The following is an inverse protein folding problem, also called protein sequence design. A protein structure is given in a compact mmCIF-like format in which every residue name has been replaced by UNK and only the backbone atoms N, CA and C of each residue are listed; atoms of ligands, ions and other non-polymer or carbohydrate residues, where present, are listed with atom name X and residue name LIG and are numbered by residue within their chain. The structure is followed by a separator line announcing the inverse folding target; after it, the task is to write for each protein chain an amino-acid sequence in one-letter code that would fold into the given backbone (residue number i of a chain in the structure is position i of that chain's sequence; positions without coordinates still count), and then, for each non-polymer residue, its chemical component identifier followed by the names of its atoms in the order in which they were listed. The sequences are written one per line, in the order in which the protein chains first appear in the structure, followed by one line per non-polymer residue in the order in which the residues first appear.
data_IF_355202766927
#
_entry.id   IF_355202766927
#
_cell.length_a   1.000
_cell.length_b   1.000
_cell.length_c   1.000
_cell.angle_alpha   90.00
_cell.angle_beta   90.00
_cell.angle_gamma   90.00
#
_symmetry.space_group_name_H-M   'P 1'
#
loop_
_entity.id
_entity.type
_entity.pdbx_description
1 polymer ?
#
# COMPACT_ATOMS: atom_id res chain seq x y z
N UNK A 1 8.68 -0.30 -31.12
CA UNK A 1 8.59 0.54 -30.27
C UNK A 1 8.21 -0.48 -29.03
N UNK A 2 9.93 -0.39 -28.17
CA UNK A 2 10.27 -0.78 -27.26
C UNK A 2 10.72 0.02 -26.00
N UNK A 3 10.23 1.13 -26.19
CA UNK A 3 10.51 2.28 -25.79
C UNK A 3 10.07 2.61 -24.06
N UNK A 4 8.82 1.59 -23.20
CA UNK A 4 9.05 1.87 -22.03
C UNK A 4 9.77 1.21 -20.66
N UNK A 5 10.02 0.33 -21.30
CA UNK A 5 10.84 -0.61 -20.05
C UNK A 5 11.90 0.10 -19.30
N UNK A 6 12.48 1.30 -19.91
CA UNK A 6 14.06 1.68 -19.40
C UNK A 6 13.33 3.42 -19.07
N UNK A 7 12.62 3.41 -18.76
CA UNK A 7 12.14 5.18 -18.46
C UNK A 7 11.93 5.06 -17.03
N UNK A 8 13.21 6.09 -16.58
CA UNK A 8 13.05 6.24 -14.79
C UNK A 8 12.58 6.91 -14.62
N UNK A 9 12.21 6.25 -13.08
CA UNK A 9 10.96 7.18 -12.04
C UNK A 9 9.81 6.14 -12.06
N UNK A 10 8.98 7.05 -11.44
CA UNK A 10 7.40 6.41 -11.69
C UNK A 10 6.61 6.19 -12.59
N UNK A 11 7.66 6.51 -14.16
CA UNK A 11 6.68 6.23 -15.52
C UNK A 11 7.07 4.98 -15.45
N UNK A 12 8.67 4.40 -14.93
CA UNK A 12 9.04 2.95 -15.40
C UNK A 12 8.39 1.89 -14.86
N UNK A 13 8.90 2.35 -13.64
CA UNK A 13 7.34 1.47 -12.80
C UNK A 13 5.72 1.41 -13.57
N UNK A 14 4.78 2.54 -13.65
CA UNK A 14 3.88 2.04 -14.31
C UNK A 14 3.66 1.27 -15.31
N UNK A 15 5.22 1.34 -16.41
CA UNK A 15 5.34 0.88 -17.68
C UNK A 15 5.14 -1.04 -17.55
N UNK A 16 5.62 -1.37 -16.43
CA UNK A 16 5.88 -2.66 -15.74
C UNK A 16 4.47 -3.18 -15.49
N UNK A 17 3.57 -2.39 -14.88
CA UNK A 17 2.25 -2.75 -14.07
C UNK A 17 1.13 -2.76 -15.22
N UNK A 18 1.48 -2.07 -15.80
CA UNK A 18 0.35 -1.81 -16.94
C UNK A 18 0.23 -2.92 -17.84
N UNK A 19 0.93 -3.67 -18.67
CA UNK A 19 0.94 -5.00 -18.95
C UNK A 19 0.75 -6.05 -18.01
N UNK A 20 1.00 -6.00 -16.36
CA UNK A 20 0.56 -7.22 -16.00
C UNK A 20 -1.14 -6.65 -15.29
N UNK A 21 -1.50 -5.71 -15.14
CA UNK A 21 -2.76 -5.68 -15.01
C UNK A 21 -3.48 -5.89 -16.23
N UNK A 22 -3.11 -5.72 -17.46
CA UNK A 22 -4.05 -6.19 -19.00
C UNK A 22 -4.21 -7.89 -18.52
N UNK A 23 -2.98 -8.87 -17.95
CA UNK A 23 -2.88 -9.73 -18.06
C UNK A 23 -4.16 -9.72 -16.92
N UNK A 24 -3.58 -9.66 -15.70
CA UNK A 24 -4.83 -10.15 -14.50
C UNK A 24 -5.98 -10.06 -15.12
N UNK A 25 -6.60 -9.01 -15.69
CA UNK A 25 -8.18 -8.76 -16.17
C UNK A 25 -7.88 -9.88 -17.15
N UNK A 26 -7.40 -9.97 -18.40
CA UNK A 26 -8.14 -11.39 -18.92
C UNK A 26 -8.05 -12.67 -18.21
N UNK A 27 -7.09 -12.72 -17.42
CA UNK A 27 -6.62 -14.18 -16.57
C UNK A 27 -8.42 -14.13 -15.46
N UNK A 28 -8.88 -12.86 -15.35
CA UNK A 28 -9.82 -13.05 -14.12
C UNK A 28 -9.37 -12.89 -12.79
N UNK A 29 -8.32 -12.71 -12.56
CA UNK A 29 -7.06 -13.11 -11.58
C UNK A 29 -7.81 -11.48 -10.65
N UNK A 30 -8.26 -11.86 -8.83
CA UNK A 30 -8.67 -10.99 -8.30
C UNK A 30 -7.78 -10.27 -7.76
N UNK A 31 -6.35 -10.70 -7.94
CA UNK A 31 -4.87 -9.40 -7.62
C UNK A 31 -5.18 -8.45 -8.96
N UNK A 32 -5.84 -7.81 -9.29
CA UNK A 32 -6.06 -6.91 -10.53
C UNK A 32 -6.92 -6.17 -9.82
N UNK A 33 -7.43 -6.37 -8.70
CA UNK A 33 -8.55 -5.33 -8.05
C UNK A 33 -7.47 -4.24 -6.97
N UNK A 34 -6.18 -4.87 -6.66
CA UNK A 34 -5.54 -4.12 -5.51
C UNK A 34 -4.43 -3.63 -6.63
N UNK A 35 -4.10 -4.33 -7.63
CA UNK A 35 -2.83 -4.12 -8.90
C UNK A 35 -3.29 -2.53 -9.72
N UNK A 36 -4.56 -2.48 -9.70
CA UNK A 36 -5.36 -2.16 -10.63
C UNK A 36 -5.40 -0.47 -9.60
N UNK A 37 -6.19 -0.69 -8.62
CA UNK A 37 -5.96 0.79 -7.69
C UNK A 37 -4.64 1.23 -7.53
N UNK A 38 -3.67 0.15 -6.97
CA UNK A 38 -1.80 0.55 -6.97
C UNK A 38 -1.98 1.88 -8.69
N UNK A 39 -1.94 0.68 -9.24
CA UNK A 39 -1.55 1.22 -10.88
C UNK A 39 -1.85 3.29 -10.71
N UNK A 40 -3.30 3.03 -10.72
CA UNK A 40 -3.86 4.64 -10.59
C UNK A 40 -3.73 5.22 -9.57
N UNK A 41 -3.15 4.94 -8.51
CA UNK A 41 -2.25 5.94 -7.41
C UNK A 41 -1.17 5.89 -7.81
N UNK A 42 -0.27 5.22 -8.22
CA UNK A 42 1.64 5.53 -8.74
C UNK A 42 1.36 6.64 -9.39
N UNK A 43 -0.02 6.35 -10.35
CA UNK A 43 0.22 7.48 -11.69
C UNK A 43 -0.32 8.93 -11.25
N UNK A 44 -1.10 8.83 -9.99
CA UNK A 44 -1.16 10.47 -9.78
C UNK A 44 -0.11 10.58 -8.45
N UNK A 45 0.46 9.73 -7.79
CA UNK A 45 1.79 10.62 -7.58
C UNK A 45 2.51 10.88 -8.43
N UNK A 46 2.99 10.42 -9.44
CA UNK A 46 3.93 11.04 -10.76
C UNK A 46 3.52 12.41 -11.23
N UNK A 47 2.06 12.23 -11.11
CA UNK A 47 1.12 14.16 -11.90
C UNK A 47 1.41 14.69 -10.56
N UNK A 48 1.33 14.11 -9.43
CA UNK A 48 1.77 15.50 -8.68
C UNK A 48 3.56 15.50 -7.74
N UNK A 49 4.46 14.68 -8.50
CA UNK A 49 5.96 14.98 -8.50
C UNK A 49 6.00 16.49 -9.48
N UNK A 50 5.59 15.90 -10.94
CA UNK A 50 5.29 16.84 -12.02
C UNK A 50 4.63 18.27 -12.05
N UNK A 51 3.68 18.27 -10.99
CA UNK A 51 3.01 19.39 -10.74
C UNK A 51 4.06 19.96 -9.51
N UNK A 52 5.22 19.54 -8.92
CA UNK A 52 6.22 20.02 -7.82
C UNK A 52 5.15 20.32 -6.14
N UNK A 53 4.16 19.19 -6.28
CA UNK A 53 3.66 19.83 -4.75
C UNK A 53 4.32 19.05 -3.93
N UNK A 54 5.86 18.69 -3.98
CA UNK A 54 6.61 17.94 -2.71
C UNK A 54 7.70 19.07 -2.73
N UNK A 55 8.34 19.14 -1.78
CA UNK A 55 9.30 20.01 -1.19
C UNK A 55 10.88 19.32 -1.84
N UNK A 56 10.92 17.85 -1.81
CA UNK A 56 11.98 17.50 -2.81
C UNK A 56 11.12 16.23 -3.93
N UNK A 57 10.82 16.58 -4.51
CA UNK A 57 9.91 15.51 -6.21
C UNK A 57 11.34 14.45 -6.09
N UNK A 58 12.55 15.01 -6.63
CA UNK A 58 12.71 13.60 -6.60
C UNK A 58 13.32 12.56 -5.64
N UNK A 59 13.29 12.74 -4.10
CA UNK A 59 13.50 12.09 -3.46
C UNK A 59 11.92 10.89 -3.33
N UNK A 60 10.98 12.10 -3.55
CA UNK A 60 9.77 11.33 -3.62
C UNK A 60 9.64 10.17 -4.86
N UNK A 61 9.82 10.67 -5.68
CA UNK A 61 10.23 9.74 -7.10
C UNK A 61 11.05 8.23 -6.68
N UNK A 62 12.18 8.34 -5.76
CA UNK A 62 12.87 7.64 -5.93
C UNK A 62 12.21 6.36 -4.49
N UNK A 63 11.41 7.33 -3.77
CA UNK A 63 10.93 6.37 -3.06
C UNK A 63 9.40 5.76 -3.34
N UNK A 64 8.95 6.33 -4.33
CA UNK A 64 7.23 5.69 -4.68
C UNK A 64 8.69 4.56 -6.15
N UNK A 65 9.10 4.73 -6.29
CA UNK A 65 9.85 3.53 -7.13
C UNK A 65 10.42 2.37 -5.94
N UNK A 66 11.14 2.97 -5.21
CA UNK A 66 11.49 1.42 -4.48
C UNK A 66 10.18 0.21 -3.81
N UNK A 67 9.67 1.68 -3.44
CA UNK A 67 7.93 0.96 -2.75
C UNK A 67 7.56 0.65 -3.48
N UNK A 68 7.12 0.55 -5.11
CA UNK A 68 6.64 0.03 -5.95
C UNK A 68 7.13 -1.44 -5.99
N UNK A 69 8.95 -1.44 -6.21
CA UNK A 69 9.94 -2.54 -6.77
C UNK A 69 8.76 -3.36 -5.47
N UNK A 70 8.88 -3.02 -4.20
CA UNK A 70 8.96 -4.36 -3.54
C UNK A 70 7.74 -5.19 -3.10
N UNK A 71 6.62 -4.28 -3.67
CA UNK A 71 5.27 -5.02 -4.46
C UNK A 71 5.31 -6.10 -5.62
N UNK A 72 6.13 -5.61 -6.55
CA UNK A 72 6.38 -6.09 -7.85
C UNK A 72 7.10 -7.24 -7.37
N UNK A 73 8.50 -6.99 -6.51
CA UNK A 73 9.17 -8.67 -6.40
C UNK A 73 8.15 -9.64 -5.69
N UNK A 74 7.30 -9.12 -4.43
CA UNK A 74 6.75 -9.84 -3.35
C UNK A 74 5.63 -10.65 -4.43
N UNK A 75 5.23 -10.18 -5.46
CA UNK A 75 3.76 -10.59 -6.70
C UNK A 75 4.96 -11.48 -7.65
N UNK A 76 6.27 -11.72 -8.04
CA UNK A 76 7.12 -12.18 -9.20
C UNK A 76 7.26 -13.15 -8.13
N UNK A 77 7.76 -13.03 -6.94
CA UNK A 77 7.86 -14.43 -6.08
C UNK A 77 6.64 -15.34 -5.82
N UNK A 78 5.47 -14.42 -5.56
CA UNK A 78 4.21 -15.45 -5.30
C UNK A 78 3.36 -16.08 -6.96
N UNK A 79 4.02 -15.64 -7.84
CA UNK A 79 4.11 -16.74 -9.09
C UNK A 79 4.48 -17.25 -9.12
N UNK A 80 6.23 -17.36 -9.36
CA UNK A 80 6.61 -18.61 -9.08
C UNK A 80 6.78 -19.17 -7.91
N UNK A 81 6.38 -18.97 -6.77
CA UNK A 81 6.32 -20.15 -5.81
C UNK A 81 5.30 -19.19 -4.90
N UNK A 82 4.18 -19.80 -4.39
CA UNK A 82 3.68 -18.46 -3.45
C UNK A 82 4.05 -18.49 -2.11
N UNK A 83 5.13 -19.99 -1.78
CA UNK A 83 5.48 -19.70 -0.37
C UNK A 83 6.60 -18.65 -0.13
N UNK A 84 7.21 -18.58 -1.34
CA UNK A 84 8.58 -17.74 -1.23
C UNK A 84 8.05 -16.24 -1.11
N UNK A 85 6.89 -15.69 -1.16
CA UNK A 85 6.35 -14.52 -1.32
C UNK A 85 6.32 -14.39 0.34
N UNK A 86 6.87 -13.41 0.64
CA UNK A 86 6.69 -12.43 1.88
C UNK A 86 5.42 -12.91 2.99
N UNK A 87 4.87 -13.27 4.19
CA UNK A 87 4.38 -13.50 4.65
C UNK A 87 2.65 -12.44 4.60
N UNK A 88 2.74 -11.14 4.49
CA UNK A 88 1.54 -10.44 4.51
C UNK A 88 1.29 -10.56 2.81
N UNK A 89 1.95 -10.34 2.02
CA UNK A 89 2.07 -10.50 0.80
C UNK A 89 0.98 -12.04 0.30
N UNK A 90 1.47 -13.14 0.77
CA UNK A 90 1.29 -14.70 0.45
C UNK A 90 0.14 -14.72 1.26
N UNK A 91 -0.65 -13.90 2.53
CA UNK A 91 -2.02 -14.09 2.84
C UNK A 91 -2.82 -13.12 2.00
N UNK A 92 -2.76 -11.87 1.52
CA UNK A 92 -3.28 -11.33 0.60
C UNK A 92 -3.24 -11.79 -0.95
N UNK A 93 -2.28 -12.05 -1.32
CA UNK A 93 -2.60 -13.13 -2.48
C UNK A 93 -2.86 -14.56 -3.06
N UNK A 94 -3.41 -14.97 -1.32
CA UNK A 94 -3.66 -16.28 -1.41
C UNK A 94 -5.37 -16.01 -0.96
N UNK A 95 -5.65 -15.25 -0.63
CA UNK A 95 -7.32 -14.64 -0.31
C UNK A 95 -8.26 -15.75 -1.35
N UNK A 96 -9.11 -15.85 -0.66
CA UNK A 96 -10.71 -16.31 -1.19
C UNK A 96 -11.04 -15.83 -2.79
N UNK A 97 -10.81 -16.25 -3.76
CA UNK A 97 -11.03 -15.34 -5.22
C UNK A 97 -12.83 -14.81 -4.83
N UNK A 98 -13.49 -15.68 -4.25
CA UNK A 98 -15.07 -14.95 -4.09
C UNK A 98 -14.96 -14.02 -2.92
N UNK A 99 -14.00 -13.53 -2.69
CA UNK A 99 -14.39 -12.08 -1.69
C UNK A 99 -14.59 -10.57 -2.83
N UNK A 100 -15.21 -10.57 -1.68
CA UNK A 100 -15.90 -8.83 -2.50
C UNK A 100 -14.49 -8.12 -3.13
N UNK A 101 -14.45 -7.38 -4.11
CA UNK A 101 -13.39 -6.77 -5.03
C UNK A 101 -12.40 -4.90 -3.71
N UNK A 102 -13.39 -4.93 -3.08
CA UNK A 102 -12.95 -4.05 -1.90
C UNK A 102 -11.79 -4.73 -1.02
N UNK A 103 -12.12 -5.83 -0.49
CA UNK A 103 -11.83 -6.58 0.31
C UNK A 103 -10.27 -7.00 -0.02
N UNK A 104 -10.03 -7.24 -0.90
CA UNK A 104 -8.71 -7.83 -2.05
C UNK A 104 -7.79 -6.24 -2.26
N UNK A 105 -8.65 -5.33 -2.12
CA UNK A 105 -7.93 -3.82 -2.42
C UNK A 105 -7.48 -3.46 -0.79
N UNK A 106 -8.78 -3.92 0.07
CA UNK A 106 -7.79 -3.64 1.50
C UNK A 106 -6.67 -4.39 2.38
N UNK A 107 -6.84 -5.89 1.76
CA UNK A 107 -5.71 -6.59 1.85
C UNK A 107 -4.21 -6.27 1.28
N UNK A 108 -4.48 -5.75 -0.59
CA UNK A 108 -2.92 -5.89 -0.45
C UNK A 108 -2.55 -4.30 -0.12
N UNK A 109 -3.42 -3.10 0.42
CA UNK A 109 -3.37 -2.01 0.71
C UNK A 109 -2.32 -1.78 2.26
N UNK A 110 -3.22 -3.09 3.31
CA UNK A 110 -2.72 -3.79 4.46
C UNK A 110 -1.20 -4.08 4.79
N UNK A 111 -0.74 -5.12 3.60
CA UNK A 111 0.46 -5.48 3.47
C UNK A 111 1.65 -4.04 2.83
N UNK A 112 0.82 -3.58 1.81
CA UNK A 112 1.77 -2.67 1.31
C UNK A 112 2.25 -1.51 2.17
N UNK A 113 0.88 -0.95 3.17
CA UNK A 113 1.34 0.05 3.50
C UNK A 113 2.01 -0.42 4.89
N UNK A 114 1.53 -1.37 5.43
CA UNK A 114 2.21 -1.70 6.92
C UNK A 114 3.74 -2.70 6.68
N UNK A 115 3.86 -3.34 5.50
CA UNK A 115 4.94 -3.91 5.54
C UNK A 115 6.40 -2.98 4.52
N UNK A 116 5.44 -2.84 3.77
CA UNK A 116 6.76 -2.60 2.42
C UNK A 116 7.01 -1.29 2.81
N UNK A 117 6.02 -0.07 3.17
CA UNK A 117 6.52 1.52 3.01
C UNK A 117 7.70 1.35 4.17
N UNK A 118 7.59 1.05 5.42
CA UNK A 118 8.78 0.99 5.93
C UNK A 118 9.89 0.78 5.70
N UNK A 119 10.33 -0.56 5.03
CA UNK A 119 11.25 -0.64 4.43
C UNK A 119 11.51 0.10 2.96
N UNK A 120 10.49 0.83 2.20
CA UNK A 120 10.84 1.41 1.08
C UNK A 120 11.11 3.16 1.76
N UNK A 121 10.94 3.50 2.75
CA UNK A 121 11.27 4.15 3.42
C UNK A 121 12.94 4.47 3.92
N UNK A 122 13.53 3.39 4.83
CA UNK A 122 14.28 2.78 4.95
C UNK A 122 15.30 2.81 3.86
N UNK A 123 15.07 2.73 3.04
CA UNK A 123 16.15 1.92 1.41
C UNK A 123 16.18 3.55 0.94
N UNK A 124 15.60 4.50 1.19
CA UNK A 124 15.65 6.18 0.03
C UNK A 124 16.05 6.68 1.30
N UNK A 125 16.51 6.74 2.49
CA UNK A 125 16.73 7.82 3.85
C UNK A 125 17.82 7.17 3.78
N UNK A 126 19.53 7.84 3.57
CA UNK A 126 20.58 7.33 3.90
C UNK A 126 20.36 8.02 5.95
N UNK A 127 21.70 6.75 6.10
CA UNK A 127 22.22 7.29 7.53
C UNK A 127 22.83 8.76 7.94
N UNK A 128 22.83 9.22 7.25
CA UNK A 128 23.50 11.00 7.21
C UNK A 128 22.27 11.78 7.29
N UNK A 129 21.02 11.17 6.65
CA UNK A 129 19.95 12.29 7.06
C UNK A 129 19.27 12.04 7.80
N UNK A 130 19.19 10.66 8.30
CA UNK A 130 18.47 9.78 9.23
C UNK A 130 19.03 10.80 10.82
N UNK A 131 20.28 10.92 10.79
CA UNK A 131 21.17 12.22 11.29
C UNK A 131 20.85 13.53 11.34
N UNK A 132 20.57 14.24 10.67
CA UNK A 132 19.71 15.41 10.81
C UNK A 132 18.14 15.47 10.44
N UNK A 133 18.08 16.02 11.86
CA UNK A 133 16.68 16.61 12.27
C UNK A 133 15.68 17.15 11.37
N UNK A 134 16.41 18.46 10.45
CA UNK A 134 15.73 19.02 9.60
C UNK A 134 15.65 18.65 8.02
N UNK A 135 16.63 17.43 7.48
CA UNK A 135 16.22 16.57 6.48
C UNK A 135 15.37 16.04 6.56
N UNK A 136 15.02 15.26 8.00
CA UNK A 136 13.86 14.08 8.66
C UNK A 136 12.02 14.46 8.55
N UNK A 137 12.54 16.30 8.95
CA UNK A 137 11.14 17.22 9.12
C UNK A 137 10.96 16.96 7.53
N UNK A 138 11.40 17.65 6.79
CA UNK A 138 11.23 17.40 5.48
C UNK A 138 11.04 16.56 4.86
N UNK A 139 11.65 15.27 5.19
CA UNK A 139 11.04 13.89 4.66
C UNK A 139 10.01 13.37 4.99
N UNK A 140 9.47 13.73 6.10
CA UNK A 140 8.54 13.58 7.03
C UNK A 140 7.01 14.74 6.48
N UNK A 141 7.43 15.59 6.29
CA UNK A 141 6.14 16.80 5.28
C UNK A 141 6.26 16.11 4.21
N UNK A 142 6.99 15.35 3.30
CA UNK A 142 6.82 15.23 1.65
C UNK A 142 6.16 13.64 1.98
N UNK A 143 6.47 13.06 2.61
CA UNK A 143 5.62 11.69 3.50
C UNK A 143 3.83 12.40 3.23
N UNK A 144 3.63 13.00 4.26
CA UNK A 144 2.03 13.54 5.11
C UNK A 144 1.74 14.08 3.41
N UNK A 145 2.24 14.73 2.62
CA UNK A 145 1.63 15.07 1.44
C UNK A 145 1.21 13.82 0.77
N UNK A 146 1.40 13.03 0.57
CA UNK A 146 0.84 12.28 -0.13
C UNK A 146 -0.55 11.72 0.06
N UNK A 147 -0.61 12.13 1.60
CA UNK A 147 -2.64 11.78 2.09
C UNK A 147 -3.28 12.80 1.15
N UNK A 148 -2.55 14.19 0.99
CA UNK A 148 -3.34 14.88 0.02
C UNK A 148 -4.12 13.60 -1.22
N UNK A 149 -3.02 13.34 -2.22
CA UNK A 149 -2.90 12.76 -3.72
C UNK A 149 -3.90 11.87 -2.96
N UNK A 150 -3.79 10.79 -2.10
CA UNK A 150 -4.81 9.36 -2.07
C UNK A 150 -5.97 9.73 -1.47
N UNK A 151 -6.35 11.31 -0.75
CA UNK A 151 -7.36 11.88 -0.49
C UNK A 151 -8.25 12.22 -1.73
N UNK A 152 -7.76 12.29 -2.31
CA UNK A 152 -8.54 12.72 -3.81
C UNK A 152 -8.76 11.84 -4.93
N UNK A 153 -7.96 10.43 -4.83
CA UNK A 153 -8.13 9.38 -5.35
C UNK A 153 -9.21 8.22 -4.69
N UNK A 154 -9.65 8.29 -3.19
CA UNK A 154 -10.38 7.36 -2.49
C UNK A 154 -11.66 7.78 -3.10
N UNK A 155 -12.16 8.93 -3.45
CA UNK A 155 -13.42 9.17 -4.26
C UNK A 155 -13.73 9.08 -5.84
N UNK A 156 -12.29 8.63 -6.29
CA UNK A 156 -12.64 8.28 -7.28
C UNK A 156 -12.71 6.69 -7.74
N UNK A 157 -11.98 5.93 -6.65
CA UNK A 157 -11.99 4.45 -6.41
C UNK A 157 -12.75 3.88 -6.04
N UNK A 158 -14.12 4.67 -5.17
CA UNK A 158 -15.22 4.12 -4.70
C UNK A 158 -16.15 3.69 -5.88
N UNK A 159 -16.04 5.16 -6.98
CA UNK A 159 -16.96 5.36 -8.08
C UNK A 159 -16.78 4.06 -8.97
N UNK A 160 -15.58 3.57 -9.44
CA UNK A 160 -14.67 2.71 -9.95
C UNK A 160 -14.91 1.58 -9.59
N UNK A 161 -15.19 1.24 -8.59
CA UNK A 161 -15.24 0.04 -7.78
C UNK A 161 -16.81 -0.06 -8.06
N UNK A 162 -17.73 0.59 -8.14
CA UNK A 162 -19.03 0.91 -8.09
C UNK A 162 -19.71 0.37 -9.28
N UNK A 163 -18.78 0.78 -10.05
CA UNK A 163 -19.32 0.52 -11.67
C UNK A 163 -18.44 -0.65 -11.85
N UNK A 164 -17.39 -1.49 -11.45
CA UNK A 164 -17.05 -2.86 -11.62
C UNK A 164 -18.36 -3.87 -10.93
N UNK A 165 -18.59 -3.28 -9.94
CA UNK A 165 -19.80 -4.14 -8.69
C UNK A 165 -20.80 -3.85 -9.64
N UNK A 166 -21.21 -3.28 -10.49
CA UNK A 166 -22.27 -2.74 -11.67
C UNK A 166 -22.62 -3.83 -12.84
N UNK A 167 -21.57 -4.05 -13.58
CA UNK A 167 -21.26 -5.33 -14.28
C UNK A 167 -21.77 -6.48 -14.03
N UNK A 168 -21.34 -6.95 -12.70
CA UNK A 168 -21.77 -8.49 -12.10
C UNK A 168 -22.91 -8.26 -11.76
N UNK A 169 -23.66 -9.05 -12.19
CA UNK A 169 -25.13 -9.20 -11.72
C UNK A 169 -25.70 -9.56 -10.25
N UNK A 170 -25.01 -8.88 -8.99
CA UNK A 170 -25.22 -9.13 -8.16
C UNK A 170 -26.04 -7.86 -7.50
N UNK A 171 -26.71 -7.58 -8.14
CA UNK A 171 -27.32 -5.95 -7.79
C UNK A 171 -28.70 -6.00 -7.40
N UNK A 172 -28.84 -6.86 -6.73
CA UNK A 172 -30.71 -6.48 -6.12
C UNK A 172 -30.95 -6.01 -4.70
N UNK A 173 -29.78 -5.56 -3.91
CA UNK A 173 -29.78 -5.59 -2.50
C UNK A 173 -29.06 -4.41 -2.35
N UNK A 174 -28.80 -3.61 -2.78
CA UNK A 174 -27.81 -2.11 -2.16
C UNK A 174 -29.01 -1.27 -1.57
N UNK A 175 -29.05 -1.27 -0.16
CA UNK A 175 -29.98 -0.51 0.48
C UNK A 175 -29.33 0.99 0.69
N UNK A 176 -31.00 1.61 0.87
CA UNK A 176 -30.27 3.38 1.13
C UNK A 176 -29.73 3.74 2.45
N UNK A 177 -29.58 2.48 3.36
CA UNK A 177 -28.37 2.60 4.36
C UNK A 177 -26.96 2.67 3.83
N UNK A 178 -26.86 1.99 2.48
CA UNK A 178 -25.31 1.74 2.51
C UNK A 178 -25.15 2.96 1.50
N UNK A 179 -25.92 4.22 0.76
CA UNK A 179 -25.55 5.11 0.51
C UNK A 179 -25.33 6.69 1.65
N UNK A 180 -26.15 5.99 2.31
CA UNK A 180 -26.45 6.96 3.30
C UNK A 180 -25.17 7.00 4.23
N UNK A 181 -24.23 5.54 4.29
CA UNK A 181 -23.02 5.52 5.29
C UNK A 181 -21.67 5.75 4.19
N UNK A 182 -21.65 5.94 3.16
CA UNK A 182 -20.64 6.46 2.24
C UNK A 182 -19.28 7.85 2.79
N UNK A 183 -20.23 8.56 3.08
CA UNK A 183 -19.58 9.95 3.54
C UNK A 183 -18.79 9.62 5.27
N UNK A 184 -19.52 8.41 5.60
CA UNK A 184 -18.70 8.33 6.64
C UNK A 184 -17.93 7.39 7.05
N UNK A 185 -17.80 6.27 5.82
CA UNK A 185 -16.89 5.45 4.87
C UNK A 185 -15.94 5.94 4.48
N UNK A 186 -16.01 7.30 4.29
CA UNK A 186 -14.83 8.07 3.40
C UNK A 186 -13.52 8.94 4.56
N UNK A 187 -14.51 9.20 5.20
CA UNK A 187 -13.91 9.77 6.48
C UNK A 187 -13.10 8.46 7.34
N UNK A 188 -13.68 7.97 7.70
CA UNK A 188 -12.83 6.67 8.47
C UNK A 188 -11.85 6.35 7.53
N UNK A 189 -12.15 5.85 6.14
CA UNK A 189 -10.76 5.58 5.22
C UNK A 189 -9.44 6.47 5.68
N UNK A 190 -9.92 8.20 5.20
CA UNK A 190 -8.63 8.64 5.37
C UNK A 190 -8.57 8.58 6.73
N UNK A 191 -8.81 8.32 7.92
CA UNK A 191 -8.60 8.49 9.37
C UNK A 191 -7.54 7.50 9.51
N UNK A 192 -7.90 6.23 8.51
CA UNK A 192 -7.56 5.01 8.60
C UNK A 192 -5.92 5.59 8.26
N UNK A 193 -6.14 5.48 6.68
CA UNK A 193 -4.78 5.50 6.50
C UNK A 193 -3.63 6.56 7.08
N UNK A 194 -4.11 8.21 7.74
CA UNK A 194 -3.18 8.77 7.97
C UNK A 194 -2.50 8.38 9.13
N UNK A 195 -3.52 7.59 10.22
CA UNK A 195 -3.03 6.53 11.52
C UNK A 195 -2.18 5.71 10.97
N UNK A 196 -2.60 5.11 10.01
CA UNK A 196 -1.41 3.62 9.49
C UNK A 196 0.15 4.54 9.29
N UNK A 197 0.10 5.92 8.59
CA UNK A 197 1.40 6.56 8.04
C UNK A 197 1.55 7.11 9.01
N UNK A 198 1.49 7.23 10.26
CA UNK A 198 2.21 7.76 11.56
C UNK A 198 2.87 6.64 12.10
N UNK A 199 2.18 5.48 12.23
CA UNK A 199 3.02 4.42 12.80
C UNK A 199 4.11 3.64 11.70
N UNK A 200 3.32 3.61 10.20
CA UNK A 200 4.46 3.58 9.36
C UNK A 200 6.17 4.56 9.47
N UNK A 201 5.71 5.91 10.01
CA UNK A 201 7.31 6.45 10.46
C UNK A 201 8.04 5.99 11.33
N UNK A 202 7.23 5.72 12.26
CA UNK A 202 7.49 5.01 14.18
C UNK A 202 8.38 3.63 13.52
N UNK A 203 7.94 2.76 12.83
CA UNK A 203 8.47 1.43 12.51
C UNK A 203 9.71 1.67 11.38
N UNK A 204 9.76 2.84 10.74
CA UNK A 204 10.58 3.17 9.58
C UNK A 204 11.95 3.47 10.94
N UNK A 205 11.73 4.71 11.52
CA UNK A 205 12.34 4.93 12.83
C UNK A 205 13.31 3.40 13.81
N UNK A 206 12.20 2.73 14.17
CA UNK A 206 12.92 1.29 15.05
C UNK A 206 13.69 0.77 14.20
N UNK A 207 13.02 0.76 12.62
CA UNK A 207 13.75 -0.50 11.68
C UNK A 207 15.36 0.24 11.40
N UNK A 208 15.77 1.63 11.36
CA UNK A 208 16.67 2.07 11.74
C UNK A 208 17.50 2.08 12.71
N UNK A 209 16.98 2.18 13.78
CA UNK A 209 17.94 2.05 15.13
C UNK A 209 18.26 0.75 14.95
N UNK A 210 17.47 -0.34 14.60
CA UNK A 210 17.60 -1.62 14.44
C UNK A 210 18.95 -1.96 13.26
N UNK A 211 18.99 -1.58 12.42
CA UNK A 211 20.21 -1.73 11.63
C UNK A 211 21.20 -1.11 12.14
N UNK A 212 21.17 0.00 12.60
CA UNK A 212 22.44 1.10 13.04
C UNK A 212 22.92 -0.29 14.10
N UNK A 213 21.70 -0.88 15.34
CA UNK A 213 22.63 -1.93 16.37
C UNK A 213 23.18 -2.70 15.48
N UNK A 214 22.88 -3.47 14.36
CA UNK A 214 23.46 -4.39 13.67
C UNK A 214 22.68 -5.57 13.16
N UNK A 215 23.16 -6.33 11.79
CA UNK A 215 22.30 -6.92 10.98
C UNK A 215 21.00 -7.89 11.69
N UNK A 216 21.97 -8.42 12.25
CA UNK A 216 21.14 -9.68 13.45
C UNK A 216 19.71 -8.91 13.72
N UNK A 217 20.11 -7.83 14.51
CA UNK A 217 18.95 -6.99 15.20
C UNK A 217 18.13 -6.54 14.24
N UNK A 218 18.40 -6.00 12.75
CA UNK A 218 17.51 -5.48 12.02
C UNK A 218 16.87 -6.59 11.25
N UNK A 219 18.09 -7.42 11.41
CA UNK A 219 16.61 -8.94 10.62
C UNK A 219 15.41 -9.52 11.38
N UNK A 220 15.52 -9.51 13.07
CA UNK A 220 14.98 -9.86 13.78
C UNK A 220 13.29 -8.38 14.03
N UNK A 221 13.79 -7.52 14.28
CA UNK A 221 12.61 -6.43 14.32
C UNK A 221 11.97 -6.45 12.97
N UNK A 222 12.79 -6.62 11.46
CA UNK A 222 11.88 -6.62 9.98
C UNK A 222 11.00 -8.34 10.10
N UNK A 223 11.76 -8.90 10.96
CA UNK A 223 10.74 -10.26 11.06
C UNK A 223 9.26 -9.90 11.82
N UNK A 224 9.90 -9.28 12.92
CA UNK A 224 8.66 -9.13 13.75
C UNK A 224 7.51 -7.83 13.06
N UNK A 225 8.29 -7.20 12.00
CA UNK A 225 7.08 -5.93 11.65
C UNK A 225 6.62 -7.03 10.18
N UNK A 226 6.84 -8.13 9.87
CA UNK A 226 6.56 -9.12 8.91
C UNK A 226 5.50 -9.62 9.93
N UNK A 227 5.03 -10.51 11.02
CA UNK A 227 4.76 -11.12 11.68
C UNK A 227 3.21 -10.22 12.05
N UNK A 228 3.47 -9.31 12.35
CA UNK A 228 2.32 -8.12 12.68
C UNK A 228 1.85 -7.70 11.70
N UNK A 229 2.56 -7.76 10.63
CA UNK A 229 1.47 -7.38 9.30
C UNK A 229 0.65 -8.26 8.94
N UNK A 230 1.45 -9.68 8.66
CA UNK A 230 0.74 -10.74 8.56
C UNK A 230 -0.42 -11.17 9.30
N UNK A 231 -0.24 -11.25 10.75
CA UNK A 231 -1.38 -11.05 11.75
C UNK A 231 -2.86 -9.87 11.66
N UNK A 232 -2.52 -9.01 10.86
CA UNK A 232 -3.41 -7.97 11.08
C UNK A 232 -4.66 -8.47 9.73
N UNK A 233 -3.73 -8.70 8.05
CA UNK A 233 -4.80 -9.75 7.29
C UNK A 233 -5.36 -11.03 7.41
N UNK A 234 -4.73 -11.49 8.74
CA UNK A 234 -5.51 -12.72 8.96
C UNK A 234 -6.61 -12.09 9.61
N UNK A 235 -6.39 -11.25 10.67
CA UNK A 235 -7.79 -10.53 11.20
C UNK A 235 -8.23 -10.11 10.28
N UNK A 236 -8.72 -9.30 9.39
CA UNK A 236 -9.42 -8.60 8.54
C UNK A 236 -10.00 -9.91 7.18
N UNK A 237 -9.10 -10.97 6.95
CA UNK A 237 -9.65 -12.28 6.71
C UNK A 237 -10.63 -13.10 7.76
N UNK A 238 -10.87 -13.11 9.11
CA UNK A 238 -11.59 -13.73 9.81
C UNK A 238 -12.86 -13.42 9.47
N UNK A 239 -14.04 -13.83 9.58
CA UNK A 239 -15.09 -13.96 9.85
C UNK A 239 -15.53 -12.91 10.32
N UNK A 240 -16.66 -11.78 9.78
CA UNK A 240 -17.23 -10.52 10.46
C UNK A 240 -17.11 -9.47 9.61
N UNK A 241 -17.65 -8.07 9.92
CA UNK A 241 -17.36 -6.84 9.29
C UNK A 241 -16.13 -6.41 9.63
N UNK A 242 -15.22 -6.26 7.82
CA UNK A 242 -14.28 -6.20 7.93
C UNK A 242 -13.72 -4.54 8.15
N UNK A 243 -14.77 -3.76 7.83
CA UNK A 243 -15.35 -2.18 8.12
C UNK A 243 -14.91 -1.77 9.43
N UNK A 244 -15.76 -2.73 10.59
CA UNK A 244 -15.53 -2.63 11.73
C UNK A 244 -14.50 -3.43 12.44
N UNK A 245 -13.74 -4.20 12.01
CA UNK A 245 -12.68 -4.70 12.15
C UNK A 245 -11.55 -3.43 11.73
N UNK A 246 -11.70 -2.91 11.29
CA UNK A 246 -10.56 -1.38 10.89
C UNK A 246 -11.19 -0.36 11.51
N UNK A 247 -12.37 0.08 12.15
CA UNK A 247 -12.91 1.06 13.23
C UNK A 247 -12.31 0.38 14.79
N UNK A 248 -12.47 -0.68 14.95
CA UNK A 248 -11.70 -1.08 16.62
C UNK A 248 -10.05 -1.69 16.13
N UNK A 249 -9.73 -2.01 15.20
CA UNK A 249 -8.53 -2.25 15.66
C UNK A 249 -7.38 -1.44 15.05
N UNK A 250 -7.97 -0.55 14.06
CA UNK A 250 -7.19 0.42 13.28
C UNK A 250 -6.40 -0.12 12.43
N UNK A 251 -5.91 0.87 11.24
CA UNK A 251 -5.45 0.10 9.84
C UNK A 251 -3.80 -0.34 10.15
N UNK A 252 -3.37 0.23 10.77
CA UNK A 252 -1.94 0.40 10.69
C UNK A 252 -1.09 -1.08 11.74
N UNK A 253 -0.32 -1.49 11.78
CA UNK A 253 0.98 -1.86 13.14
C UNK A 253 1.91 -1.15 13.20
N UNK A 254 2.47 -1.33 14.57
CA UNK A 254 3.35 -0.64 14.63
C UNK A 254 4.35 -1.93 15.93
N UNK A 255 4.94 -1.86 15.70
CA UNK A 255 6.67 -2.58 16.34
C UNK A 255 6.51 -1.78 17.62
N UNK A 256 6.65 -3.27 18.56
CA UNK A 256 6.78 -2.57 20.12
C UNK A 256 8.05 -1.78 20.19
N UNK A 257 8.40 -0.64 20.96
CA UNK A 257 9.13 0.32 21.54
C UNK A 257 10.15 -0.87 22.54
N UNK A 258 11.49 -0.58 22.31
CA UNK A 258 12.20 -1.08 23.02
C UNK A 258 12.24 -1.11 24.09
#
# INVERSE_FOLDING_TARGET
MVDGLDAPGVHGVLARMLPELDRMERDGDPRRFFHGTYSRTTRAVGEAISDARFEDPAWVDRWDVAFAQLYLDALAAHQRDPASAPRPWRAAFGADPGLHPLQHVLLGINAHINYDLPQALLAVITDQEFADPRVMDRRRRDHERIDGVLAGRVAAEDAALETAVQSTAVQRGRSLYDRAMQPLNRAATKRFLREARQKVWLNTMLLQAARAAGAERYRITLAELELLSAARIADLLAPGNVLLKLAVGGFGVALPPD
#
